data_IF_781404833518
#
_entry.id   IF_781404833518
#
_cell.length_a   1.000
_cell.length_b   1.000
_cell.length_c   1.000
_cell.angle_alpha   90.00
_cell.angle_beta   90.00
_cell.angle_gamma   90.00
#
_symmetry.space_group_name_H-M   'P 1'
#
loop_
_entity.id
_entity.type
_entity.pdbx_description
1 polymer ?
#
# COMPACT_ATOMS: atom_id res chain seq x y z
N UNK A 1 -44.38 -19.48 39.04
CA UNK A 1 -43.71 -20.11 39.39
C UNK A 1 -43.10 -21.00 37.83
N UNK A 2 -42.74 -19.48 37.10
CA UNK A 2 -42.25 -20.32 35.02
C UNK A 2 -40.97 -19.28 35.02
N UNK A 3 -40.81 -18.78 36.04
CA UNK A 3 -39.84 -17.15 35.74
C UNK A 3 -38.15 -18.08 36.11
N UNK A 4 -38.22 -18.83 37.10
CA UNK A 4 -37.22 -19.22 37.65
C UNK A 4 -36.14 -20.22 36.60
N UNK A 5 -37.61 -20.87 36.04
CA UNK A 5 -37.67 -22.22 35.51
C UNK A 5 -36.06 -21.89 33.59
N UNK A 6 -36.49 -20.29 33.42
CA UNK A 6 -35.91 -20.22 32.12
C UNK A 6 -34.22 -19.14 32.01
N UNK A 7 -33.68 -19.26 33.55
CA UNK A 7 -32.52 -18.50 33.80
C UNK A 7 -31.85 -19.77 34.09
N UNK A 8 -31.94 -20.77 35.06
CA UNK A 8 -31.31 -22.15 35.14
C UNK A 8 -30.90 -23.09 33.89
N UNK A 9 -31.78 -22.74 32.31
CA UNK A 9 -31.21 -23.22 31.49
C UNK A 9 -30.69 -22.56 30.07
N UNK A 10 -30.32 -21.49 30.16
CA UNK A 10 -29.37 -20.64 29.58
C UNK A 10 -28.15 -20.66 30.07
N UNK A 11 -27.94 -21.05 31.16
CA UNK A 11 -26.34 -21.80 31.91
C UNK A 11 -25.51 -23.13 31.70
N UNK A 12 -26.27 -23.65 31.34
CA UNK A 12 -25.94 -25.32 31.13
C UNK A 12 -25.12 -24.81 28.88
N UNK A 13 -25.69 -24.03 28.13
CA UNK A 13 -25.85 -24.23 26.79
C UNK A 13 -24.09 -23.51 26.65
N UNK A 14 -23.49 -22.44 27.59
CA UNK A 14 -22.59 -21.62 27.19
C UNK A 14 -21.09 -22.37 28.32
N UNK A 15 -21.15 -23.66 28.40
CA UNK A 15 -20.28 -24.60 29.42
C UNK A 15 -19.57 -25.93 28.37
N UNK A 16 -20.15 -26.16 27.12
CA UNK A 16 -20.11 -27.01 26.21
C UNK A 16 -20.07 -27.13 24.64
N UNK A 17 -19.59 -25.91 24.57
CA UNK A 17 -18.58 -25.61 23.21
C UNK A 17 -17.38 -25.28 23.27
N UNK A 18 -16.54 -25.90 24.61
CA UNK A 18 -15.20 -26.41 24.26
C UNK A 18 -15.01 -27.65 24.56
N UNK A 19 -14.26 -28.23 23.96
CA UNK A 19 -14.09 -29.56 23.31
C UNK A 19 -14.86 -30.68 22.49
N UNK A 20 -14.78 -30.35 21.63
CA UNK A 20 -14.60 -31.72 20.29
C UNK A 20 -14.96 -31.01 19.29
N UNK A 21 -14.12 -31.32 18.17
CA UNK A 21 -14.14 -31.76 16.83
C UNK A 21 -12.39 -31.67 16.46
N UNK A 22 -11.93 -33.14 16.65
CA UNK A 22 -11.98 -34.97 16.05
C UNK A 22 -10.56 -34.26 15.01
N UNK A 23 -9.57 -34.86 15.89
CA UNK A 23 -8.53 -35.97 15.04
C UNK A 23 -9.13 -36.74 14.47
N UNK A 24 -9.18 -36.85 13.36
CA UNK A 24 -9.30 -38.15 12.43
C UNK A 24 -7.85 -38.89 12.49
N UNK A 25 -7.73 -39.80 13.12
CA UNK A 25 -6.82 -41.03 13.21
C UNK A 25 -7.69 -41.94 12.13
N UNK A 26 -6.94 -41.98 10.78
CA UNK A 26 -7.13 -43.28 9.73
C UNK A 26 -6.05 -43.95 10.30
N UNK A 27 -6.07 -45.26 10.69
CA UNK A 27 -4.75 -45.80 10.33
C UNK A 27 -5.00 -47.25 9.45
N UNK A 28 -4.21 -47.38 8.14
CA UNK A 28 -3.72 -48.82 7.95
C UNK A 28 -3.15 -48.81 6.63
N UNK A 29 -2.06 -48.62 6.67
CA UNK A 29 -1.30 -49.42 5.05
C UNK A 29 -0.68 -48.48 3.85
N UNK A 30 0.84 -48.46 4.12
CA UNK A 30 2.20 -48.52 3.22
C UNK A 30 2.41 -47.39 2.47
N UNK A 31 2.87 -46.27 3.33
CA UNK A 31 3.99 -46.31 2.57
C UNK A 31 4.60 -45.28 3.40
N UNK A 32 6.15 -45.14 3.60
CA UNK A 32 6.76 -44.12 4.61
C UNK A 32 7.26 -43.01 3.66
N UNK A 33 6.09 -42.36 3.98
CA UNK A 33 6.59 -40.77 3.11
C UNK A 33 7.05 -40.05 4.40
N UNK A 34 7.78 -39.23 4.70
CA UNK A 34 8.27 -38.12 5.48
C UNK A 34 7.88 -37.25 6.24
N UNK A 35 7.86 -37.47 7.42
CA UNK A 35 7.25 -36.45 8.59
C UNK A 35 7.87 -35.13 7.70
N UNK A 36 6.44 -33.93 7.49
CA UNK A 36 6.75 -32.89 7.40
C UNK A 36 7.37 -32.00 8.72
N UNK A 37 8.56 -31.78 8.69
CA UNK A 37 9.41 -31.59 9.63
C UNK A 37 8.65 -29.96 10.17
N UNK A 38 8.24 -30.38 11.14
CA UNK A 38 7.84 -29.16 12.05
C UNK A 38 8.77 -27.78 11.43
N UNK A 39 8.22 -26.51 10.91
CA UNK A 39 8.49 -25.56 10.65
C UNK A 39 8.46 -25.56 12.15
N UNK A 40 9.36 -25.08 12.52
CA UNK A 40 9.51 -24.22 13.73
C UNK A 40 9.11 -22.76 13.51
N UNK A 41 7.87 -22.27 14.18
CA UNK A 41 7.62 -20.87 14.12
C UNK A 41 9.14 -19.88 14.69
N UNK A 42 9.90 -19.77 13.74
CA UNK A 42 11.12 -19.09 14.08
C UNK A 42 10.65 -17.77 13.97
N UNK A 43 10.64 -17.03 14.95
CA UNK A 43 10.11 -16.00 16.21
C UNK A 43 9.35 -15.09 14.57
N UNK A 44 8.48 -14.75 15.27
CA UNK A 44 7.70 -12.84 15.50
C UNK A 44 8.81 -12.00 15.50
N UNK A 45 9.79 -11.98 14.71
CA UNK A 45 10.95 -11.06 14.78
C UNK A 45 10.70 -9.66 13.98
N UNK A 46 10.69 -8.64 14.54
CA UNK A 46 9.97 -7.70 13.69
C UNK A 46 11.47 -7.26 12.85
N UNK A 47 10.64 -7.28 11.12
CA UNK A 47 12.10 -7.31 10.16
C UNK A 47 12.46 -6.41 10.13
N UNK A 48 12.67 -5.24 11.00
CA UNK A 48 13.34 -4.13 10.41
C UNK A 48 14.34 -3.96 11.92
N UNK A 49 14.37 -4.90 12.86
CA UNK A 49 15.30 -5.09 13.77
C UNK A 49 17.20 -4.96 13.34
N UNK A 50 17.05 -5.14 11.47
CA UNK A 50 18.59 -5.23 11.38
C UNK A 50 18.26 -5.61 9.60
N UNK A 51 19.13 -5.13 8.80
CA UNK A 51 19.24 -5.19 6.98
C UNK A 51 19.59 -6.72 6.88
N UNK A 52 19.89 -7.46 7.54
CA UNK A 52 19.81 -8.92 7.22
C UNK A 52 18.44 -9.40 7.46
N UNK A 53 18.04 -8.97 8.83
CA UNK A 53 16.76 -9.51 9.09
C UNK A 53 15.33 -9.38 8.37
N UNK A 54 16.03 -7.95 7.35
CA UNK A 54 14.78 -7.06 6.63
C UNK A 54 14.91 -8.33 4.89
N UNK A 55 16.45 -8.59 4.45
CA UNK A 55 16.70 -8.98 3.54
C UNK A 55 15.70 -10.34 3.21
N UNK A 56 16.06 -11.70 4.77
CA UNK A 56 15.79 -12.43 4.99
C UNK A 56 14.05 -12.85 5.02
N UNK A 57 13.13 -11.59 5.09
CA UNK A 57 12.25 -11.13 5.61
C UNK A 57 11.70 -10.99 4.38
N UNK A 58 12.02 -9.91 3.03
CA UNK A 58 11.68 -9.54 2.15
C UNK A 58 11.96 -11.14 0.71
N UNK A 59 12.65 -11.90 1.17
CA UNK A 59 13.52 -13.08 0.22
C UNK A 59 12.22 -13.98 0.81
N UNK A 60 11.12 -14.11 2.08
CA UNK A 60 10.00 -15.36 2.11
C UNK A 60 9.17 -14.98 1.16
N UNK A 61 9.08 -13.91 0.67
CA UNK A 61 7.78 -13.62 -0.09
C UNK A 61 8.35 -13.79 -1.88
N UNK A 62 9.26 -14.63 -2.13
CA UNK A 62 9.55 -15.36 -3.17
C UNK A 62 10.07 -14.16 -4.52
N UNK A 63 9.40 -13.89 -5.65
CA UNK A 63 10.42 -12.90 -6.26
C UNK A 63 9.53 -11.90 -6.55
N UNK A 64 8.45 -11.24 -5.12
CA UNK A 64 7.50 -10.05 -5.19
C UNK A 64 8.44 -9.07 -5.19
N UNK A 65 9.73 -9.42 -3.99
CA UNK A 65 10.55 -7.99 -3.63
C UNK A 65 12.10 -8.09 -4.40
N UNK A 66 11.84 -8.30 -5.27
CA UNK A 66 13.34 -9.01 -5.89
C UNK A 66 14.11 -7.68 -6.50
N UNK A 67 13.19 -6.85 -6.97
CA UNK A 67 13.87 -5.15 -7.91
C UNK A 67 14.52 -4.83 -6.29
N UNK A 68 13.50 -4.43 -5.43
CA UNK A 68 14.00 -3.81 -4.35
C UNK A 68 15.07 -4.39 -3.90
N UNK A 69 15.26 -5.43 -3.37
CA UNK A 69 15.72 -6.37 -2.68
C UNK A 69 17.33 -6.35 -3.51
N UNK A 70 17.54 -6.18 -4.67
CA UNK A 70 18.80 -6.29 -5.48
C UNK A 70 19.31 -4.70 -5.27
N UNK A 71 18.68 -3.57 -5.29
CA UNK A 71 19.14 -1.93 -5.32
C UNK A 71 19.34 -2.58 -3.76
N UNK A 72 18.60 -2.71 -2.86
CA UNK A 72 18.92 -2.61 -1.15
C UNK A 72 20.00 -3.25 -0.43
N UNK A 73 20.62 -4.28 -1.57
CA UNK A 73 21.84 -5.17 -1.38
C UNK A 73 22.83 -4.46 -1.47
N UNK A 74 22.40 -2.97 -2.40
CA UNK A 74 23.82 -2.61 -3.22
C UNK A 74 24.39 -1.42 -2.33
N UNK A 75 23.46 -1.30 -1.28
CA UNK A 75 23.59 -0.09 -0.51
C UNK A 75 25.05 -0.02 0.46
N UNK A 76 25.38 0.71 1.20
CA UNK A 76 26.08 -0.01 2.26
C UNK A 76 25.50 -0.14 3.51
N UNK A 77 26.27 -0.68 4.35
CA UNK A 77 25.48 -1.06 5.61
C UNK A 77 24.67 -0.24 6.33
N UNK A 78 25.10 1.38 6.26
CA UNK A 78 24.39 2.47 6.98
C UNK A 78 23.45 2.77 6.17
N UNK A 79 23.36 2.86 5.18
CA UNK A 79 22.59 3.43 3.83
C UNK A 79 21.54 2.51 4.03
N UNK A 80 21.30 0.74 4.70
CA UNK A 80 20.52 0.12 4.67
C UNK A 80 19.82 0.48 6.04
N UNK A 81 20.60 0.46 7.45
CA UNK A 81 19.70 0.67 8.33
C UNK A 81 18.85 2.27 8.26
N UNK A 82 19.77 3.19 7.81
CA UNK A 82 19.02 4.19 7.58
C UNK A 82 17.84 4.33 6.92
N UNK A 83 17.32 3.08 6.03
CA UNK A 83 16.44 3.23 5.13
C UNK A 83 15.46 2.05 6.32
N UNK A 84 16.04 1.26 7.05
CA UNK A 84 14.78 0.49 8.37
C UNK A 84 14.55 1.72 9.35
N UNK A 85 14.89 2.46 9.50
CA UNK A 85 14.94 3.41 10.50
C UNK A 85 13.88 4.59 10.07
N UNK A 86 13.65 4.92 8.48
CA UNK A 86 13.01 5.80 8.26
C UNK A 86 11.38 5.04 7.41
N UNK A 87 11.48 3.22 7.38
CA UNK A 87 10.41 2.77 7.37
C UNK A 87 9.57 2.54 8.77
N UNK A 88 10.66 2.75 9.93
CA UNK A 88 10.16 2.21 11.33
C UNK A 88 9.84 3.15 11.60
N UNK A 89 10.13 4.52 11.84
CA UNK A 89 10.15 5.69 12.64
C UNK A 89 9.68 7.18 12.20
N UNK A 90 9.84 6.74 10.70
CA UNK A 90 10.07 8.31 10.19
C UNK A 90 11.08 9.04 9.70
N UNK A 91 10.80 9.87 8.12
CA UNK A 91 12.22 10.64 8.01
C UNK A 91 11.63 11.04 6.37
N UNK A 92 12.26 11.86 6.25
CA UNK A 92 12.18 12.58 4.48
C UNK A 92 12.57 11.16 3.74
N UNK A 93 11.50 11.58 2.96
CA UNK A 93 11.62 10.48 1.31
C UNK A 93 12.19 11.59 0.40
N UNK A 94 12.93 11.27 -0.50
CA UNK A 94 13.32 12.23 -2.35
C UNK A 94 11.84 12.09 -2.78
N UNK A 95 11.33 13.12 -3.17
CA UNK A 95 10.69 13.18 -4.19
C UNK A 95 10.62 12.89 -5.60
N UNK A 96 10.70 12.12 -7.03
CA UNK A 96 10.60 12.16 -7.91
C UNK A 96 9.72 12.05 -9.00
N UNK A 97 9.23 13.57 -9.43
CA UNK A 97 8.27 13.40 -10.28
C UNK A 97 8.19 13.26 -11.49
N UNK A 98 7.35 12.23 -12.60
CA UNK A 98 7.27 12.31 -13.81
C UNK A 98 7.06 13.45 -14.30
N UNK A 99 7.44 13.75 -15.69
CA UNK A 99 7.12 14.77 -16.65
C UNK A 99 5.29 14.61 -16.72
N UNK A 100 4.45 15.41 -17.32
CA UNK A 100 3.39 15.22 -17.14
C UNK A 100 2.82 13.88 -18.23
N UNK A 101 1.97 13.19 -18.56
CA UNK A 101 2.20 12.37 -19.26
C UNK A 101 0.34 12.22 -19.87
N UNK A 102 0.44 12.94 -21.13
CA UNK A 102 -1.04 13.19 -21.84
C UNK A 102 -1.57 11.62 -22.72
N UNK A 103 -2.44 11.71 -22.28
CA UNK A 103 -3.37 10.31 -22.84
C UNK A 103 -4.84 10.82 -23.41
N UNK A 104 -4.93 10.70 -24.76
CA UNK A 104 -6.14 10.57 -25.53
C UNK A 104 -6.62 9.56 -25.41
N UNK A 105 -8.08 9.54 -25.05
CA UNK A 105 -9.33 9.12 -24.79
C UNK A 105 -9.64 7.84 -26.16
N UNK A 106 -9.41 7.16 -26.54
CA UNK A 106 -9.45 6.32 -27.51
C UNK A 106 -10.84 6.15 -28.31
N UNK A 107 -11.86 7.11 -27.75
CA UNK A 107 -13.05 7.31 -28.19
C UNK A 107 -12.57 9.27 -28.37
N UNK A 108 -12.51 9.23 -29.67
CA UNK A 108 -12.04 10.90 -30.07
C UNK A 108 -13.05 11.58 -30.23
N UNK A 109 -13.39 12.35 -28.42
CA UNK A 109 -14.10 13.36 -27.99
C UNK A 109 -13.06 14.41 -28.64
N UNK A 110 -12.40 14.75 -29.34
CA UNK A 110 -11.72 16.18 -29.72
C UNK A 110 -11.26 17.03 -28.25
N UNK A 111 -12.14 17.63 -27.99
CA UNK A 111 -11.90 18.39 -26.60
C UNK A 111 -11.77 17.83 -25.30
N UNK A 112 -11.11 16.29 -25.00
CA UNK A 112 -11.03 15.76 -24.10
C UNK A 112 -9.82 15.26 -23.90
N UNK A 113 -8.76 15.53 -22.56
CA UNK A 113 -7.68 15.01 -23.04
C UNK A 113 -7.30 14.64 -21.39
N UNK A 114 -6.71 13.48 -21.13
CA UNK A 114 -6.63 12.96 -19.77
C UNK A 114 -4.82 13.22 -19.51
N UNK A 115 -5.09 13.08 -18.91
CA UNK A 115 -3.38 13.41 -18.00
C UNK A 115 -3.06 12.60 -16.32
N UNK A 116 -1.83 12.14 -16.20
CA UNK A 116 -1.32 11.78 -15.46
C UNK A 116 -0.19 12.70 -14.63
N UNK A 117 0.29 11.83 -13.89
CA UNK A 117 1.52 12.47 -12.70
C UNK A 117 1.93 11.45 -12.00
N UNK A 118 3.42 10.66 -11.66
CA UNK A 118 3.45 9.95 -11.07
C UNK A 118 4.40 10.50 -9.75
N UNK A 119 4.85 10.31 -8.90
CA UNK A 119 5.24 10.72 -8.16
C UNK A 119 6.24 9.40 -7.08
N UNK A 120 7.56 9.22 -7.32
CA UNK A 120 8.16 8.18 -7.05
C UNK A 120 8.66 8.61 -5.92
N UNK A 121 8.66 8.44 -4.54
CA UNK A 121 8.96 8.43 -2.95
C UNK A 121 10.10 7.56 -2.75
N UNK A 122 11.55 7.94 -2.76
CA UNK A 122 12.37 7.23 -2.80
C UNK A 122 13.63 7.23 -1.90
N UNK A 123 14.88 6.83 -1.33
CA UNK A 123 16.03 7.37 -0.96
C UNK A 123 16.85 5.95 -1.24
N UNK A 124 18.10 7.01 -0.86
CA UNK A 124 18.90 6.49 -2.02
C UNK A 124 18.64 6.09 -3.09
N UNK A 125 18.33 6.69 -4.24
CA UNK A 125 17.81 6.27 -5.17
C UNK A 125 16.81 5.38 -5.36
N UNK A 126 16.55 4.24 -4.33
CA UNK A 126 15.64 3.53 -4.54
C UNK A 126 14.20 3.99 -4.05
N UNK A 127 13.15 3.43 -5.15
CA UNK A 127 11.91 3.80 -4.96
C UNK A 127 11.09 3.03 -3.87
N UNK A 128 10.59 3.70 -3.16
CA UNK A 128 9.62 3.00 -2.30
C UNK A 128 7.76 2.88 -2.41
N UNK A 129 7.34 3.90 -2.93
CA UNK A 129 6.06 3.88 -3.31
C UNK A 129 6.18 4.93 -4.32
N UNK A 130 4.86 4.29 -5.67
CA UNK A 130 4.71 5.32 -6.38
C UNK A 130 3.35 5.84 -6.33
N UNK A 131 2.97 6.88 -6.22
CA UNK A 131 1.71 7.36 -6.05
C UNK A 131 1.55 7.86 -7.96
N UNK A 132 0.25 7.63 -8.60
CA UNK A 132 -0.32 7.95 -9.08
C UNK A 132 -1.54 9.20 -8.47
N UNK A 133 -1.12 10.08 -9.71
CA UNK A 133 -2.36 11.28 -9.83
C UNK A 133 -3.18 11.21 -11.10
N UNK A 134 -4.57 11.07 -11.59
CA UNK A 134 -4.80 11.33 -12.92
C UNK A 134 -5.89 12.10 -13.02
N UNK A 135 -6.29 12.88 -14.09
CA UNK A 135 -7.26 13.42 -14.18
C UNK A 135 -7.54 13.54 -15.71
N UNK A 136 -8.85 13.56 -15.87
CA UNK A 136 -9.31 13.54 -17.30
C UNK A 136 -10.20 15.62 -17.46
N UNK A 137 -9.65 16.37 -18.52
CA UNK A 137 -11.20 17.53 -18.38
C UNK A 137 -11.26 17.73 -19.90
N UNK A 138 -12.12 18.89 -20.03
CA UNK A 138 -12.06 19.10 -21.35
C UNK A 138 -11.55 20.46 -21.49
N UNK A 139 -11.59 20.65 -22.88
CA UNK A 139 -10.39 22.43 -23.17
C UNK A 139 -10.84 22.59 -24.60
N UNK A 140 -10.83 23.64 -24.57
CA UNK A 140 -10.77 24.62 -25.96
C UNK A 140 -9.67 25.24 -26.05
N UNK A 141 -8.43 24.34 -27.16
CA UNK A 141 -7.45 24.83 -27.28
C UNK A 141 -6.64 24.51 -26.01
N UNK A 142 -5.31 25.67 -25.40
CA UNK A 142 -5.13 25.37 -24.68
C UNK A 142 -5.90 25.99 -23.16
N UNK A 143 -7.14 26.04 -23.04
CA UNK A 143 -7.93 26.29 -21.85
C UNK A 143 -8.62 25.20 -21.38
N UNK A 144 -8.68 25.29 -20.14
CA UNK A 144 -9.35 23.99 -19.14
C UNK A 144 -10.51 24.27 -19.60
N UNK A 145 -11.93 23.65 -19.52
CA UNK A 145 -13.33 24.11 -19.23
C UNK A 145 -13.98 23.17 -17.80
N UNK A 146 -13.98 21.98 -18.43
CA UNK A 146 -14.57 21.41 -16.77
C UNK A 146 -13.63 19.60 -16.15
N UNK A 147 -13.77 19.70 -15.49
CA UNK A 147 -13.31 17.98 -14.70
C UNK A 147 -14.61 17.41 -15.31
N UNK A 148 -14.00 16.25 -15.72
CA UNK A 148 -14.54 14.94 -16.10
C UNK A 148 -13.91 13.90 -15.43
N UNK A 149 -13.02 13.55 -14.73
CA UNK A 149 -12.16 12.68 -14.16
C UNK A 149 -11.15 12.90 -13.15
N UNK A 150 -10.95 12.50 -12.18
CA UNK A 150 -9.91 12.52 -10.93
C UNK A 150 -9.97 11.13 -10.28
N UNK A 151 -8.81 10.73 -10.44
CA UNK A 151 -8.60 9.75 -9.39
C UNK A 151 -7.13 9.53 -9.17
N UNK A 152 -6.88 9.28 -7.82
CA UNK A 152 -5.66 9.05 -7.02
C UNK A 152 -5.42 6.99 -6.88
N UNK A 153 -4.18 6.52 -6.78
CA UNK A 153 -4.07 5.37 -6.53
C UNK A 153 -2.33 4.94 -6.44
N UNK A 154 -2.10 3.95 -5.77
CA UNK A 154 -0.61 3.56 -5.40
C UNK A 154 -0.38 2.63 -6.27
N UNK A 155 0.25 3.04 -7.64
CA UNK A 155 1.28 2.37 -8.76
C UNK A 155 1.60 0.70 -7.68
N UNK A 156 2.67 1.20 -7.43
CA UNK A 156 3.93 0.33 -6.84
C UNK A 156 3.92 0.29 -5.07
N UNK A 157 4.20 -0.63 -4.52
CA UNK A 157 4.29 -0.39 -3.56
C UNK A 157 5.23 -1.44 -2.72
N UNK A 158 6.48 -0.89 -2.46
CA UNK A 158 7.73 -2.07 -2.43
C UNK A 158 8.07 -2.10 -0.80
N UNK A 159 6.79 -1.34 0.38
CA UNK A 159 7.20 -1.64 2.08
C UNK A 159 6.25 -3.04 1.93
N UNK A 160 6.68 -3.92 2.28
CA UNK A 160 5.62 -4.85 2.37
C UNK A 160 4.81 -4.90 3.78
N UNK A 161 3.67 -5.27 4.56
CA UNK A 161 2.92 -5.03 5.62
C UNK A 161 2.63 -3.53 5.58
N UNK A 162 2.88 -2.55 4.75
CA UNK A 162 2.48 -1.39 4.69
C UNK A 162 0.92 -0.87 4.28
N UNK A 163 -0.32 -0.67 4.48
CA UNK A 163 -1.28 0.13 3.88
C UNK A 163 -1.66 1.48 3.59
N UNK A 164 -1.93 1.91 2.30
CA UNK A 164 -2.14 3.05 2.02
C UNK A 164 -3.90 3.10 1.98
N UNK A 165 -4.43 4.50 2.77
CA UNK A 165 -5.34 4.69 2.73
C UNK A 165 -5.54 6.37 2.31
N UNK A 166 -6.39 6.56 1.32
CA UNK A 166 -6.94 7.97 0.09
C UNK A 166 -7.17 8.38 1.36
N UNK A 167 -7.13 9.88 1.89
CA UNK A 167 -7.80 10.62 3.31
C UNK A 167 -7.74 11.57 2.13
N UNK A 168 -7.52 12.04 1.09
CA UNK A 168 -8.15 13.08 0.10
C UNK A 168 -8.45 12.95 -1.47
N UNK A 169 -9.15 13.06 -2.05
CA UNK A 169 -9.01 13.54 -3.36
C UNK A 169 -9.68 14.70 -4.63
N UNK A 170 -9.47 15.29 -4.74
CA UNK A 170 -10.09 16.92 -5.57
C UNK A 170 -9.40 16.99 -6.70
N UNK A 171 -10.38 17.86 -7.82
CA UNK A 171 -9.81 18.79 -8.79
C UNK A 171 -10.92 19.40 -9.18
N UNK A 172 -10.16 20.42 -9.47
CA UNK A 172 -11.04 21.92 -9.97
C UNK A 172 -10.64 22.45 -11.16
N UNK A 173 -11.15 22.92 -11.84
CA UNK A 173 -10.81 24.19 -13.37
C UNK A 173 -10.72 25.49 -12.32
N UNK A 174 -9.63 26.36 -12.36
CA UNK A 174 -9.66 28.08 -12.15
C UNK A 174 -8.71 28.24 -13.37
N UNK A 175 -8.89 29.33 -13.68
CA UNK A 175 -8.08 30.54 -14.93
C UNK A 175 -8.31 29.32 -15.80
N UNK A 176 -8.39 28.79 -16.51
CA UNK A 176 -8.34 27.98 -17.53
C UNK A 176 -7.39 26.97 -17.23
N UNK A 177 -6.89 26.68 -15.99
CA UNK A 177 -6.13 25.64 -15.78
C UNK A 177 -7.02 24.15 -15.20
N UNK A 178 -6.45 23.13 -15.31
CA UNK A 178 -6.72 22.42 -14.40
C UNK A 178 -5.91 22.14 -12.94
N UNK A 179 -6.67 21.43 -11.97
CA UNK A 179 -5.89 20.99 -11.05
C UNK A 179 -6.71 20.19 -10.11
N UNK A 180 -5.17 19.05 -9.61
CA UNK A 180 -5.93 18.37 -8.99
C UNK A 180 -5.13 18.12 -7.76
N UNK A 181 -5.35 17.39 -6.42
CA UNK A 181 -4.97 16.96 -5.64
C UNK A 181 -5.31 15.76 -4.71
N UNK A 182 -4.64 15.17 -3.93
CA UNK A 182 -4.53 13.68 -3.25
C UNK A 182 -4.16 13.54 -2.02
N UNK A 183 -4.34 13.08 -1.39
CA UNK A 183 -3.45 12.26 0.44
C UNK A 183 -3.28 11.10 0.10
N UNK A 184 -2.41 10.54 0.74
CA UNK A 184 -2.58 8.51 1.15
C UNK A 184 -1.73 9.06 2.59
N UNK A 185 -2.45 8.12 3.91
CA UNK A 185 -1.70 8.08 5.12
C UNK A 185 -1.83 6.91 4.84
N UNK A 186 -0.19 6.12 4.94
CA UNK A 186 0.52 5.24 5.00
C UNK A 186 0.47 4.84 6.20
N UNK A 187 0.07 3.20 6.25
CA UNK A 187 0.32 2.66 8.00
C UNK A 187 1.39 1.56 7.76
N UNK A 188 2.48 1.22 8.34
CA UNK A 188 3.65 0.23 8.44
C UNK A 188 3.38 -0.60 9.43
N UNK A 189 2.78 -1.58 9.74
CA UNK A 189 2.66 -2.53 10.23
C UNK A 189 1.64 -3.61 9.93
N UNK A 190 1.48 -4.70 10.62
CA UNK A 190 0.18 -5.73 9.98
C UNK A 190 -1.14 -4.86 10.36
N UNK A 191 -1.48 -4.90 9.15
CA UNK A 191 -3.34 -4.84 9.48
C UNK A 191 -3.68 -5.82 9.16
N UNK A 192 -4.69 -6.22 10.68
CA UNK A 192 -5.20 -7.10 10.81
C UNK A 192 -6.98 -6.76 11.79
N UNK A 193 -7.24 -6.69 10.30
CA UNK A 193 -8.71 -6.48 10.17
C UNK A 193 -8.69 -5.04 10.13
N UNK A 194 -9.09 -4.03 11.03
CA UNK A 194 -9.36 -2.88 11.04
C UNK A 194 -8.09 -2.18 12.25
N UNK A 195 -7.39 -3.29 12.81
CA UNK A 195 -6.78 -2.66 13.44
C UNK A 195 -4.73 -2.90 13.11
N UNK A 196 -4.22 -1.76 12.93
CA UNK A 196 -2.80 -1.54 12.53
C UNK A 196 -2.02 -2.15 13.89
N UNK A 197 -1.43 -2.82 14.09
CA UNK A 197 -0.45 -2.75 15.17
C UNK A 197 0.90 -2.00 14.57
N UNK A 198 1.49 -1.43 14.92
CA UNK A 198 2.72 -0.95 15.44
C UNK A 198 3.05 0.19 14.31
N UNK A 199 2.68 1.55 14.55
CA UNK A 199 3.20 2.37 13.42
C UNK A 199 2.72 3.87 13.87
N UNK A 200 3.75 4.86 13.73
CA UNK A 200 3.49 6.30 13.07
C UNK A 200 2.61 6.49 11.58
N UNK A 201 1.19 6.91 11.77
CA UNK A 201 1.01 6.97 10.18
C UNK A 201 1.78 8.16 9.76
N UNK A 202 2.09 8.60 8.21
CA UNK A 202 2.53 9.40 7.82
C UNK A 202 1.21 9.70 6.13
N UNK A 203 1.11 11.32 6.24
CA UNK A 203 0.60 11.44 5.07
C UNK A 203 1.47 11.90 3.76
N UNK A 204 1.03 11.35 2.63
CA UNK A 204 2.06 11.32 1.63
C UNK A 204 0.82 12.30 0.52
N UNK A 205 1.51 13.54 0.06
CA UNK A 205 0.32 14.52 -0.90
C UNK A 205 1.01 14.67 -2.12
N UNK A 206 -0.02 14.23 -3.20
CA UNK A 206 0.51 14.94 -4.64
C UNK A 206 -0.72 15.52 -4.80
N UNK A 207 -0.29 16.61 -5.84
CA UNK A 207 -0.82 17.54 -6.76
C UNK A 207 -0.33 18.22 -8.01
N UNK A 208 -0.85 18.13 -9.20
CA UNK A 208 -0.84 18.94 -10.05
C UNK A 208 -1.59 20.62 -10.52
N UNK A 209 -1.08 20.29 -11.61
CA UNK A 209 -1.53 21.53 -12.60
C UNK A 209 -1.25 21.61 -13.91
N UNK A 210 -1.79 21.39 -14.98
CA UNK A 210 -1.47 21.86 -16.15
C UNK A 210 -2.78 22.44 -17.05
N UNK A 211 -2.67 23.29 -18.03
CA UNK A 211 -3.00 23.99 -19.56
C UNK A 211 -4.37 22.89 -20.24
N UNK A 212 -4.67 23.48 -20.99
CA UNK A 212 -5.29 22.10 -22.19
C UNK A 212 -4.33 21.74 -23.06
N UNK A 213 -3.16 21.88 -23.33
CA UNK A 213 -2.95 20.87 -24.18
C UNK A 213 -1.56 19.35 -22.68
N UNK A 214 -2.36 19.79 -21.83
CA UNK A 214 -1.77 18.97 -20.70
C UNK A 214 -0.26 19.37 -20.19
N UNK A 215 0.09 21.01 -20.75
CA UNK A 215 1.63 21.31 -19.73
C UNK A 215 1.19 21.70 -18.68
N UNK A 216 2.23 21.28 -17.87
CA UNK A 216 1.98 21.77 -16.25
C UNK A 216 3.10 21.91 -15.33
N UNK A 217 2.66 21.42 -13.77
CA UNK A 217 3.63 20.93 -13.08
C UNK A 217 3.41 20.42 -12.03
N UNK A 218 3.98 19.41 -11.45
CA UNK A 218 3.14 18.54 -10.01
C UNK A 218 4.16 18.46 -9.24
N UNK A 219 3.25 18.54 -8.16
CA UNK A 219 4.22 18.62 -6.46
C UNK A 219 3.86 17.65 -5.49
N UNK A 220 4.77 16.85 -4.97
CA UNK A 220 4.56 15.64 -3.62
C UNK A 220 5.65 16.02 -2.77
N UNK A 221 5.37 15.48 -1.63
CA UNK A 221 5.75 15.90 -0.39
C UNK A 221 5.36 14.71 0.86
#
# INVERSE_FOLDING_TARGET
MEVIMKKILSLIISLAMFLSLSITTFASDALAVAQPESVSQENTSNPFISPEAYIKYLESFGNEYSEFLSQFKTLSPEKQQTILDVLSNGGTLDVKLSEPIVTTPSIARTSQLGVYYDADFQLFGITFVTIRLEGRFTRSGTTVKTVEYKNAYIVKNWVPLSGFERTSLDAYVSNGRFYASAAFTAYVGAKIGDNIIGVTPRTFYISMSCNGAGVGTGNAW
#
